data_IF_939972469266
#
_entry.id   IF_939972469266
#
_cell.length_a   1.000
_cell.length_b   1.000
_cell.length_c   1.000
_cell.angle_alpha   90.00
_cell.angle_beta   90.00
_cell.angle_gamma   90.00
#
_symmetry.space_group_name_H-M   'P 1'
#
loop_
_entity.id
_entity.type
_entity.pdbx_description
1 polymer ?
#
# COMPACT_ATOMS: atom_id res chain seq x y z
N UNK A 1 -27.20 -30.46 -20.21
CA UNK A 1 -26.58 -29.48 -21.15
C UNK A 1 -27.53 -27.86 -21.04
N UNK A 2 -27.37 -27.14 -19.95
CA UNK A 2 -27.78 -25.87 -20.00
C UNK A 2 -27.01 -24.89 -20.26
N UNK A 3 -26.47 -24.45 -21.37
CA UNK A 3 -25.42 -23.48 -21.19
C UNK A 3 -26.09 -22.38 -20.77
N UNK A 4 -25.76 -22.19 -19.75
CA UNK A 4 -25.82 -20.30 -19.37
C UNK A 4 -24.56 -19.64 -19.90
N UNK A 5 -25.52 -19.31 -20.94
CA UNK A 5 -24.52 -17.96 -21.30
C UNK A 5 -23.55 -17.23 -20.26
N UNK A 6 -22.61 -17.13 -20.23
CA UNK A 6 -21.95 -16.08 -19.97
C UNK A 6 -22.11 -14.86 -20.57
N UNK A 7 -22.89 -14.00 -19.92
CA UNK A 7 -22.97 -12.50 -19.93
C UNK A 7 -21.51 -11.91 -19.60
N UNK A 8 -21.24 -11.11 -20.84
CA UNK A 8 -19.97 -10.77 -20.45
C UNK A 8 -20.38 -9.17 -19.58
N UNK A 9 -19.76 -9.42 -18.27
CA UNK A 9 -19.90 -8.45 -17.27
C UNK A 9 -19.64 -7.15 -17.88
N UNK A 10 -20.64 -5.93 -17.74
CA UNK A 10 -20.48 -4.51 -18.36
C UNK A 10 -19.06 -3.96 -18.18
N UNK A 11 -18.89 -3.14 -19.05
CA UNK A 11 -17.73 -2.53 -19.77
C UNK A 11 -17.30 -1.59 -18.20
N UNK A 12 -16.03 -2.20 -17.93
CA UNK A 12 -15.75 -1.43 -16.82
C UNK A 12 -15.22 -0.11 -16.43
N UNK A 13 -16.23 -0.02 -15.41
CA UNK A 13 -16.39 1.57 -14.83
C UNK A 13 -14.89 1.64 -14.17
N UNK A 14 -13.88 2.63 -14.61
CA UNK A 14 -12.48 3.03 -13.68
C UNK A 14 -12.38 3.32 -12.06
N UNK A 15 -12.02 2.92 -11.45
CA UNK A 15 -12.13 3.40 -9.84
C UNK A 15 -12.39 4.68 -9.78
N UNK A 16 -12.87 5.41 -8.75
CA UNK A 16 -12.32 6.81 -8.23
C UNK A 16 -11.14 7.31 -8.38
N UNK A 17 -11.21 8.64 -8.78
CA UNK A 17 -9.61 9.01 -8.14
C UNK A 17 -9.19 8.66 -7.10
N UNK A 18 -7.90 7.90 -6.70
CA UNK A 18 -7.26 7.52 -5.55
C UNK A 18 -8.05 6.67 -5.39
N UNK A 19 -8.50 5.39 -6.05
CA UNK A 19 -9.06 4.39 -5.37
C UNK A 19 -9.11 3.15 -5.98
N UNK A 20 -8.68 1.87 -5.88
CA UNK A 20 -8.55 0.48 -6.41
C UNK A 20 -10.06 0.14 -6.10
N UNK A 21 -9.68 -0.87 -6.99
CA UNK A 21 -10.96 -1.72 -6.91
C UNK A 21 -10.77 -3.11 -6.09
N UNK A 22 -11.45 -3.30 -5.06
CA UNK A 22 -10.71 -5.01 -4.10
C UNK A 22 -10.44 -6.04 -5.00
N UNK A 23 -11.65 -6.27 -5.76
CA UNK A 23 -11.83 -7.30 -6.38
C UNK A 23 -10.77 -7.36 -7.51
N UNK A 24 -9.80 -6.08 -8.16
CA UNK A 24 -8.26 -5.69 -9.11
C UNK A 24 -7.50 -6.35 -8.52
N UNK A 25 -7.61 -5.80 -6.98
CA UNK A 25 -6.17 -5.94 -6.00
C UNK A 25 -6.53 -7.65 -5.62
N UNK A 26 -7.31 -8.23 -5.21
CA UNK A 26 -7.10 -9.79 -5.07
C UNK A 26 -7.53 -10.75 -6.06
N UNK A 27 -7.93 -10.41 -7.18
CA UNK A 27 -7.16 -11.32 -8.44
C UNK A 27 -5.67 -10.98 -8.93
N UNK A 28 -5.24 -10.04 -8.85
CA UNK A 28 -3.63 -9.72 -8.86
C UNK A 28 -2.92 -10.39 -7.55
N UNK A 29 -3.52 -10.34 -6.64
CA UNK A 29 -2.75 -11.46 -5.65
C UNK A 29 -3.08 -12.60 -5.78
N UNK A 30 -3.91 -13.26 -6.18
CA UNK A 30 -4.46 -14.44 -6.34
C UNK A 30 -3.92 -15.20 -7.32
N UNK A 31 -3.32 -14.27 -8.37
CA UNK A 31 -2.49 -14.89 -9.63
C UNK A 31 -1.22 -15.06 -9.05
N UNK A 32 -0.48 -14.32 -7.86
CA UNK A 32 0.31 -14.36 -6.91
C UNK A 32 1.72 -12.97 -7.43
N UNK A 33 2.73 -13.31 -7.05
CA UNK A 33 3.62 -12.24 -6.73
C UNK A 33 4.88 -12.42 -7.99
N UNK A 34 4.94 -13.52 -9.10
CA UNK A 34 5.33 -13.95 -10.26
C UNK A 34 4.46 -13.19 -11.20
N UNK A 35 3.42 -13.21 -11.52
CA UNK A 35 2.39 -12.66 -12.31
C UNK A 35 2.56 -11.40 -12.61
N UNK A 36 2.65 -10.65 -11.12
CA UNK A 36 2.88 -9.24 -10.97
C UNK A 36 4.21 -8.91 -11.20
N UNK A 37 5.34 -9.15 -11.18
CA UNK A 37 6.24 -8.78 -11.24
C UNK A 37 6.20 -8.95 -12.87
N UNK A 38 5.88 -10.08 -13.78
CA UNK A 38 6.24 -9.80 -15.20
C UNK A 38 5.78 -8.77 -16.11
N UNK A 39 5.04 -7.70 -14.97
CA UNK A 39 3.99 -6.70 -15.67
C UNK A 39 5.19 -5.04 -15.34
N UNK A 40 6.00 -5.75 -14.68
CA UNK A 40 7.24 -4.24 -14.07
C UNK A 40 8.64 -5.20 -14.15
N UNK A 41 9.09 -4.11 -14.65
CA UNK A 41 10.78 -3.99 -14.83
C UNK A 41 11.61 -3.13 -13.60
N UNK A 42 12.43 -4.20 -13.34
CA UNK A 42 12.31 -3.14 -11.38
C UNK A 42 14.20 -3.69 -11.21
N UNK A 43 14.75 -2.05 -11.60
CA UNK A 43 16.25 -1.80 -10.93
C UNK A 43 16.50 -1.77 -9.78
N UNK A 44 17.12 -1.93 -8.57
CA UNK A 44 17.93 -1.75 -7.70
C UNK A 44 18.33 -0.25 -7.60
N UNK A 45 17.80 0.25 -6.64
CA UNK A 45 18.62 1.93 -6.55
C UNK A 45 19.38 1.97 -5.45
N UNK A 46 20.60 2.40 -5.46
CA UNK A 46 21.32 2.81 -3.90
C UNK A 46 21.65 4.50 -4.15
N UNK A 47 21.22 4.44 -2.61
CA UNK A 47 21.43 6.00 -2.49
C UNK A 47 23.26 6.80 -2.74
N UNK A 48 23.54 8.11 -2.36
CA UNK A 48 24.98 8.80 -2.76
C UNK A 48 25.97 8.26 -1.67
N UNK A 49 25.24 7.31 -0.67
CA UNK A 49 26.19 6.46 -0.02
C UNK A 49 26.63 4.65 -0.35
N UNK A 50 25.69 4.49 -1.32
CA UNK A 50 25.58 3.59 -2.00
C UNK A 50 25.00 2.59 -1.42
N UNK A 51 23.97 2.94 -0.32
CA UNK A 51 23.03 1.76 0.42
C UNK A 51 22.06 1.62 -0.51
N UNK A 52 21.37 0.00 -0.29
CA UNK A 52 20.22 0.21 -0.97
C UNK A 52 19.16 0.81 -0.36
N UNK A 53 18.31 1.48 -1.05
CA UNK A 53 16.93 2.48 -0.78
C UNK A 53 15.70 2.19 -1.16
N UNK A 54 15.69 0.98 -2.57
CA UNK A 54 14.43 0.56 -2.84
C UNK A 54 14.62 0.47 -4.14
N UNK A 55 13.51 -0.12 -5.06
CA UNK A 55 13.72 -0.53 -6.38
C UNK A 55 13.05 0.36 -7.61
N UNK A 56 13.88 1.27 -8.64
CA UNK A 56 13.89 1.58 -9.28
C UNK A 56 12.81 0.95 -10.86
N UNK A 57 11.35 1.78 -10.84
CA UNK A 57 10.68 1.32 -12.06
C UNK A 57 11.53 1.45 -12.70
N UNK A 58 11.88 0.35 -13.72
CA UNK A 58 12.65 0.46 -15.26
C UNK A 58 11.19 1.08 -16.45
N UNK A 59 10.00 0.25 -16.72
CA UNK A 59 9.31 -0.17 -17.09
C UNK A 59 7.95 -0.79 -17.03
N UNK A 60 7.42 -0.43 -17.75
CA UNK A 60 5.54 -0.92 -16.88
C UNK A 60 4.90 -2.03 -18.15
N UNK A 61 4.52 -2.52 -17.94
CA UNK A 61 3.82 -3.96 -19.06
C UNK A 61 2.43 -4.12 -18.74
N UNK A 62 1.66 -4.20 -19.77
CA UNK A 62 -0.39 -4.72 -20.04
C UNK A 62 -0.83 -3.29 -19.84
N UNK A 63 -1.06 -3.36 -21.21
CA UNK A 63 -2.37 -2.28 -21.24
C UNK A 63 -3.20 -2.48 -20.17
N UNK A 64 -4.01 -1.03 -19.65
CA UNK A 64 -4.83 -1.01 -18.82
C UNK A 64 -4.52 -1.48 -17.36
N UNK A 65 -3.31 -2.23 -17.39
CA UNK A 65 -3.21 -2.74 -15.73
C UNK A 65 -2.64 -1.40 -14.71
N UNK A 66 -1.86 -0.61 -15.42
CA UNK A 66 -1.13 0.45 -14.47
C UNK A 66 -2.26 1.83 -14.71
N UNK A 67 -2.95 2.14 -15.23
CA UNK A 67 -3.92 3.39 -15.61
C UNK A 67 -4.90 4.10 -13.84
N UNK A 68 -5.14 2.83 -13.41
CA UNK A 68 -5.73 3.50 -11.80
C UNK A 68 -4.22 3.54 -11.08
N UNK A 69 -3.47 3.79 -11.15
CA UNK A 69 -2.01 3.75 -10.13
C UNK A 69 -1.60 5.07 -11.31
N UNK A 70 -0.73 6.50 -10.42
CA UNK A 70 0.16 7.10 -10.76
C UNK A 70 2.00 6.71 -10.91
N UNK A 71 2.11 5.46 -10.58
CA UNK A 71 3.34 4.60 -11.14
C UNK A 71 3.49 4.88 -11.97
N UNK A 72 5.10 5.18 -12.00
CA UNK A 72 6.19 5.80 -13.60
C UNK A 72 7.10 4.80 -13.84
N UNK A 73 7.75 5.25 -15.12
CA UNK A 73 9.00 4.29 -15.45
C UNK A 73 10.13 5.71 -14.79
N UNK A 74 11.27 5.67 -13.82
CA UNK A 74 11.82 6.13 -12.89
C UNK A 74 11.65 6.56 -11.84
N UNK A 75 10.45 6.36 -11.08
CA UNK A 75 10.24 5.96 -9.60
C UNK A 75 10.90 4.89 -9.08
N UNK A 76 11.37 5.52 -7.70
CA UNK A 76 12.06 4.74 -7.04
C UNK A 76 11.24 4.34 -5.69
N UNK A 77 10.61 2.99 -5.45
CA UNK A 77 10.04 2.67 -4.55
C UNK A 77 10.66 2.13 -3.70
N UNK A 78 10.53 2.60 -2.30
CA UNK A 78 10.91 2.57 -1.36
C UNK A 78 10.32 1.48 0.27
N UNK A 79 9.04 1.58 -0.16
CA UNK A 79 8.43 1.38 1.09
C UNK A 79 6.77 1.12 0.79
N UNK A 80 6.38 -0.38 1.12
CA UNK A 80 4.77 -0.45 0.66
C UNK A 80 4.07 -0.72 1.92
N UNK A 81 2.36 0.18 2.33
CA UNK A 81 2.11 0.18 3.48
C UNK A 81 2.76 -0.20 4.30
N UNK A 82 3.97 0.94 4.92
CA UNK A 82 4.99 1.32 5.69
C UNK A 82 6.49 0.44 5.85
N UNK A 83 5.93 -1.18 4.97
CA UNK A 83 6.86 -1.83 4.95
C UNK A 83 7.68 -2.06 4.20
N UNK A 84 9.38 -2.28 4.44
CA UNK A 84 10.51 -2.43 3.65
C UNK A 84 9.59 -3.68 2.41
N UNK A 85 10.66 -3.58 1.02
CA UNK A 85 10.47 -4.40 0.06
C UNK A 85 11.95 -4.90 -0.36
N UNK A 86 12.95 -4.45 0.70
CA UNK A 86 14.39 -4.61 0.06
C UNK A 86 14.52 -6.25 0.04
N UNK A 87 13.80 -7.35 0.23
CA UNK A 87 14.02 -8.49 0.32
C UNK A 87 12.80 -9.23 0.18
N UNK A 88 12.88 -10.75 -0.71
CA UNK A 88 11.92 -11.14 -1.45
C UNK A 88 10.88 -11.44 -0.52
N UNK A 89 11.12 -12.13 0.68
CA UNK A 89 10.35 -12.36 1.56
C UNK A 89 9.89 -11.06 2.18
N UNK A 90 10.34 -9.95 2.22
CA UNK A 90 9.08 -8.91 2.46
C UNK A 90 8.28 -8.20 1.45
N UNK A 91 8.77 -8.56 0.17
CA UNK A 91 8.15 -8.46 -0.97
C UNK A 91 6.60 -8.94 -0.84
N UNK A 92 7.29 -10.43 -0.56
CA UNK A 92 6.07 -11.55 -0.47
C UNK A 92 4.60 -11.04 0.45
N UNK A 93 5.51 -10.94 2.29
CA UNK A 93 4.81 -10.42 2.92
C UNK A 93 3.98 -9.11 2.34
N UNK A 94 4.60 -8.10 1.76
CA UNK A 94 3.46 -6.98 1.50
C UNK A 94 2.74 -6.97 0.63
N UNK A 95 2.82 -8.13 -0.14
CA UNK A 95 1.71 -8.50 -1.43
C UNK A 95 1.00 -9.44 -1.06
N UNK A 96 1.11 -10.60 -0.49
CA UNK A 96 -0.28 -11.07 0.50
C UNK A 96 -0.87 -9.86 1.10
N UNK A 97 -0.36 -9.47 2.13
CA UNK A 97 -1.12 -8.64 3.30
C UNK A 97 -1.95 -7.64 2.49
N UNK A 98 -2.07 -7.57 1.08
CA UNK A 98 -3.25 -6.64 0.49
C UNK A 98 -4.37 -6.80 0.32
N UNK A 99 -4.61 -8.42 0.35
CA UNK A 99 -5.88 -8.94 0.24
C UNK A 99 -6.90 -8.38 1.49
N UNK A 100 -5.79 -7.71 2.75
CA UNK A 100 -6.81 -7.82 4.19
C UNK A 100 -6.52 -6.35 3.82
N UNK A 101 -5.76 -5.20 3.37
CA UNK A 101 -5.46 -4.09 3.38
C UNK A 101 -6.97 -3.10 2.97
N UNK A 102 -6.89 -2.46 3.65
CA UNK A 102 -8.57 -1.28 3.03
C UNK A 102 -7.86 -0.08 2.27
N UNK A 103 -6.09 -0.34 2.44
CA UNK A 103 -5.83 1.03 1.42
C UNK A 103 -4.15 0.34 1.10
N UNK A 104 -3.56 0.93 -0.23
CA UNK A 104 -2.18 0.76 -0.95
C UNK A 104 -1.38 2.08 -0.37
N UNK A 105 -0.35 2.21 0.20
CA UNK A 105 0.38 3.47 0.48
C UNK A 105 1.86 3.20 0.07
N UNK A 106 2.31 3.57 -0.99
CA UNK A 106 3.56 3.34 -1.67
C UNK A 106 4.58 4.98 -1.83
N UNK A 107 5.79 4.71 -0.67
CA UNK A 107 6.68 5.61 -0.83
C UNK A 107 7.55 5.49 -1.58
N UNK A 108 8.14 6.68 -2.31
CA UNK A 108 8.44 6.56 -3.52
C UNK A 108 9.71 7.77 -3.72
N UNK A 109 10.61 7.60 -4.23
CA UNK A 109 11.36 9.42 -4.72
C UNK A 109 10.93 9.23 -6.19
N UNK A 110 10.34 10.75 -6.65
CA UNK A 110 10.40 11.01 -8.29
C UNK A 110 11.54 12.00 -8.15
N UNK A 111 12.51 11.91 -9.09
CA UNK A 111 13.53 12.74 -9.75
C UNK A 111 13.96 13.40 -8.08
N UNK A 112 13.96 12.95 -7.45
CA UNK A 112 15.06 12.50 -6.19
C UNK A 112 13.88 13.10 -5.07
N UNK A 113 12.86 13.71 -5.05
CA UNK A 113 11.70 13.99 -4.37
C UNK A 113 11.42 12.75 -3.24
N UNK A 114 11.24 12.61 -2.09
CA UNK A 114 10.19 12.01 -1.47
C UNK A 114 8.73 12.11 -1.51
N UNK A 115 8.06 11.26 -2.16
CA UNK A 115 6.33 11.19 -2.55
C UNK A 115 5.84 10.15 -2.07
N UNK A 116 4.53 10.30 -1.62
CA UNK A 116 3.68 9.27 -1.27
C UNK A 116 2.43 9.36 -2.23
N UNK A 117 2.38 7.91 -2.66
CA UNK A 117 0.63 7.54 -3.48
C UNK A 117 -0.04 6.94 -2.19
N UNK A 118 -1.38 7.40 -2.67
CA UNK A 118 -2.10 6.65 -1.18
C UNK A 118 -3.59 6.38 -2.62
N UNK A 119 -3.48 5.12 -2.21
CA UNK A 119 -4.95 4.65 -2.79
C UNK A 119 -6.00 3.65 -1.86
N UNK A 120 -7.86 4.33 -1.88
CA UNK A 120 -8.08 3.34 -0.81
C UNK A 120 -8.92 1.80 -1.81
N UNK A 121 -8.64 1.05 -0.80
CA UNK A 121 -9.15 -0.59 -1.51
C UNK A 121 -10.52 -1.04 -1.09
N UNK A 122 -11.34 -0.25 -2.42
CA UNK A 122 -12.86 -0.28 -2.55
C UNK A 122 -13.49 -1.35 -2.97
N UNK A 123 -15.22 -2.16 -2.96
CA UNK A 123 -15.25 -2.64 -3.32
C UNK A 123 -16.33 -2.37 -4.57
N UNK A 124 -16.28 -3.15 -5.81
CA UNK A 124 -16.82 -2.72 -7.00
C UNK A 124 -18.47 -2.42 -6.55
N UNK A 125 -19.69 -1.40 -6.85
CA UNK A 125 -20.60 -0.96 -6.79
C UNK A 125 -20.33 -0.58 -5.20
N UNK A 126 -19.71 0.30 -4.63
CA UNK A 126 -19.44 0.66 -2.91
C UNK A 126 -19.13 2.29 -3.35
N UNK A 127 -19.53 2.57 -4.73
CA UNK A 127 -19.67 4.26 -4.88
C UNK A 127 -20.51 4.89 -4.64
N UNK A 128 -21.35 4.56 -3.43
CA UNK A 128 -22.17 5.68 -2.69
C UNK A 128 -21.17 5.55 -1.82
N UNK A 129 -20.70 6.56 -0.87
CA UNK A 129 -20.26 6.86 0.02
C UNK A 129 -20.91 6.19 1.48
N UNK A 130 -20.12 5.50 1.91
CA UNK A 130 -19.80 5.53 3.45
C UNK A 130 -18.67 5.13 3.91
N UNK A 131 -17.32 5.60 4.51
CA UNK A 131 -16.77 4.95 5.03
C UNK A 131 -16.86 4.11 6.02
N UNK A 132 -17.06 3.14 6.04
CA UNK A 132 -16.89 2.50 7.78
C UNK A 132 -15.48 2.53 8.66
N UNK A 133 -15.84 3.78 8.92
CA UNK A 133 -14.27 4.10 9.81
C UNK A 133 -14.77 2.84 11.01
N UNK A 134 -13.86 2.35 11.62
CA UNK A 134 -13.23 1.67 13.12
C UNK A 134 -13.19 3.01 13.56
N UNK A 135 -14.00 3.77 13.87
CA UNK A 135 -13.62 4.37 15.20
C UNK A 135 -14.14 3.48 16.73
N UNK A 136 -12.65 2.97 17.01
CA UNK A 136 -12.18 2.32 18.36
C UNK A 136 -11.89 3.21 19.03
N UNK A 137 -12.93 4.81 19.63
CA UNK A 137 -12.37 5.49 20.74
C UNK A 137 -12.11 4.18 21.98
N UNK A 138 -10.92 3.74 22.22
CA UNK A 138 -10.73 3.07 23.74
C UNK A 138 -10.09 4.35 24.01
N UNK A 139 -11.22 5.02 24.89
CA UNK A 139 -10.55 5.89 25.73
C UNK A 139 -10.87 5.38 27.40
N UNK A 140 -9.62 5.02 27.27
CA UNK A 140 -9.71 4.17 28.94
C UNK A 140 -8.14 3.81 29.40
N UNK A 141 -7.31 5.41 29.23
CA UNK A 141 -5.87 4.81 30.04
C UNK A 141 -5.57 6.49 30.82
N UNK A 142 -6.25 6.32 32.34
CA UNK A 142 -6.10 7.02 32.98
C UNK A 142 -4.39 6.54 33.36
N UNK A 143 -3.32 7.56 33.27
CA UNK A 143 -2.07 7.26 33.57
C UNK A 143 -2.00 8.43 34.96
N UNK A 144 -1.77 7.88 36.54
CA UNK A 144 -1.33 9.10 37.28
C UNK A 144 0.26 8.52 37.05
N UNK A 145 0.49 10.49 36.76
CA UNK A 145 2.09 10.43 36.72
C UNK A 145 2.80 10.89 37.72
N UNK A 146 3.90 10.14 38.12
CA UNK A 146 5.33 10.55 38.87
C UNK A 146 5.19 11.52 40.22
N UNK A 147 6.21 10.52 41.18
CA UNK A 147 6.08 11.03 42.57
C UNK A 147 6.98 11.75 42.71
N UNK A 148 6.25 12.68 43.63
CA UNK A 148 7.67 14.05 44.08
C UNK A 148 8.05 13.88 45.18
N UNK A 149 9.52 14.10 45.28
CA UNK A 149 10.41 14.59 45.52
C UNK A 149 9.99 14.50 47.55
N UNK A 150 11.22 13.64 48.54
CA UNK A 150 11.58 14.03 49.52
C UNK A 150 11.55 15.87 49.95
N UNK A 151 11.76 15.87 51.26
CA UNK A 151 11.96 17.56 51.72
C UNK A 151 13.11 16.70 52.62
N UNK A 152 14.60 17.16 52.18
CA UNK A 152 15.36 17.69 53.35
C UNK A 152 15.09 17.95 54.60
N UNK A 153 15.50 17.33 55.65
CA UNK A 153 15.55 17.63 57.29
C UNK A 153 16.98 18.03 57.72
N UNK A 154 16.98 19.33 58.09
CA UNK A 154 18.52 19.85 58.50
C UNK A 154 18.83 20.11 59.43
N UNK A 155 20.06 19.63 60.28
CA UNK A 155 20.36 19.64 60.94
C UNK A 155 19.70 21.24 62.23
N UNK A 156 19.89 20.61 63.52
CA UNK A 156 20.25 21.83 64.81
C UNK A 156 19.73 20.92 65.92
#
# INVERSE_FOLDING_TARGET
PKATAQAAPAKEAKPPKGALWRESVDETVDQGLGYFLQRVDLAPSFDASGRFQGFRIVELYGDGFWDDVDLRPGDVVLRVNGKPIERENQAFEVFQGLKQAEKLEVQYLRRGERRSLSYRIIPRGSVDGTPKAPVTRDAGSKQPTTGAKAPATQHS
#
